data_IF_884247648039
#
_entry.id   IF_884247648039
#
_cell.length_a   1.000
_cell.length_b   1.000
_cell.length_c   1.000
_cell.angle_alpha   90.00
_cell.angle_beta   90.00
_cell.angle_gamma   90.00
#
_symmetry.space_group_name_H-M   'P 1'
#
loop_
_entity.id
_entity.type
_entity.pdbx_description
1 polymer ?
#
# COMPACT_ATOMS: atom_id res chain seq x y z
N UNK A 1 16.76 27.03 2.12
CA UNK A 1 16.99 25.22 2.62
C UNK A 1 16.07 24.23 1.97
N UNK A 2 16.65 23.46 0.98
CA UNK A 2 15.63 22.66 0.25
C UNK A 2 16.34 21.22 0.64
N UNK A 3 15.97 20.49 1.57
CA UNK A 3 16.57 19.03 1.87
C UNK A 3 15.66 18.14 0.76
N UNK A 4 15.78 18.01 -0.73
CA UNK A 4 15.62 16.68 -1.11
C UNK A 4 16.11 15.71 -0.16
N UNK A 5 15.93 15.17 0.45
CA UNK A 5 15.47 13.98 1.07
C UNK A 5 15.75 12.54 0.25
N UNK A 6 16.75 12.39 -0.45
CA UNK A 6 16.53 11.66 -1.26
C UNK A 6 17.21 9.99 -0.13
N UNK A 7 16.02 8.63 -0.75
CA UNK A 7 16.59 7.48 -0.26
C UNK A 7 17.35 6.93 -1.20
N UNK A 8 18.54 5.97 -1.05
CA UNK A 8 19.81 5.13 -2.15
C UNK A 8 18.58 4.37 -2.36
N UNK A 9 18.93 3.50 -3.76
CA UNK A 9 18.72 2.84 -4.43
C UNK A 9 18.77 1.22 -3.20
N UNK A 10 19.31 1.08 -1.89
CA UNK A 10 20.21 0.08 -1.69
C UNK A 10 18.83 -0.19 -0.14
N UNK A 11 17.95 0.32 0.42
CA UNK A 11 16.50 0.40 0.79
C UNK A 11 16.35 1.36 1.43
N UNK A 12 14.87 1.81 2.10
CA UNK A 12 14.73 2.84 2.51
C UNK A 12 14.91 2.46 4.16
N UNK A 13 15.29 3.41 4.85
CA UNK A 13 15.95 3.31 6.33
C UNK A 13 14.60 3.96 7.16
N UNK A 14 13.78 4.51 6.27
CA UNK A 14 12.35 4.94 7.05
C UNK A 14 11.35 3.59 7.06
N UNK A 15 10.83 3.42 7.98
CA UNK A 15 9.67 2.87 8.50
C UNK A 15 8.43 3.11 8.59
N UNK A 16 8.28 4.27 7.93
CA UNK A 16 6.73 4.62 8.37
C UNK A 16 5.90 3.83 6.94
N UNK A 17 4.81 4.53 6.96
CA UNK A 17 3.71 3.67 6.27
C UNK A 17 4.32 3.73 4.84
N UNK A 18 4.60 3.13 3.62
CA UNK A 18 4.89 2.77 2.29
C UNK A 18 6.66 2.70 2.13
N UNK A 19 7.29 2.85 3.66
CA UNK A 19 8.41 2.10 3.35
C UNK A 19 8.63 0.77 3.49
N UNK A 20 10.25 0.70 4.29
CA UNK A 20 10.74 -0.44 4.73
C UNK A 20 9.48 -0.83 5.78
N UNK A 21 9.10 -2.53 5.75
CA UNK A 21 8.48 -3.18 6.47
C UNK A 21 9.58 -3.68 7.87
N UNK A 22 8.62 -3.74 8.93
CA UNK A 22 9.40 -4.25 10.27
C UNK A 22 9.12 -5.85 10.18
N UNK A 23 10.19 -6.71 10.50
CA UNK A 23 9.82 -8.42 10.80
C UNK A 23 8.80 -8.65 11.75
N UNK A 24 8.58 -8.15 12.94
CA UNK A 24 7.48 -7.82 13.86
C UNK A 24 5.94 -7.87 13.19
N UNK A 25 6.11 -6.23 12.50
CA UNK A 25 4.59 -5.67 11.91
C UNK A 25 4.44 -7.05 11.26
N UNK A 26 5.12 -7.85 10.12
CA UNK A 26 4.97 -8.85 9.37
C UNK A 26 3.90 -10.65 10.07
N UNK A 27 4.57 -10.76 11.58
CA UNK A 27 4.51 -11.58 12.03
C UNK A 27 2.61 -11.49 12.72
N UNK A 28 2.45 -10.17 13.07
CA UNK A 28 1.63 -9.51 13.78
C UNK A 28 0.04 -9.19 12.89
N UNK A 29 0.49 -9.02 11.67
CA UNK A 29 -0.42 -9.22 10.60
C UNK A 29 -0.78 -10.52 10.03
N UNK A 30 0.19 -11.39 10.06
CA UNK A 30 -0.31 -13.32 9.95
C UNK A 30 -0.95 -13.37 11.06
N UNK A 31 -0.52 -13.02 12.59
CA UNK A 31 -1.50 -13.44 13.25
C UNK A 31 -3.08 -12.90 13.68
N UNK A 32 -3.13 -11.70 12.67
CA UNK A 32 -4.24 -11.18 12.69
C UNK A 32 -4.85 -11.48 11.59
N UNK A 33 -5.70 -12.23 11.06
CA UNK A 33 -6.09 -12.51 9.76
C UNK A 33 -7.68 -12.18 9.47
N UNK A 34 -8.70 -12.29 10.61
CA UNK A 34 -9.89 -11.17 9.96
C UNK A 34 -9.84 -9.80 10.27
N UNK A 35 -8.40 -9.19 10.32
CA UNK A 35 -8.24 -7.98 9.92
C UNK A 35 -7.91 -7.35 8.38
N UNK A 36 -7.86 -8.72 7.38
CA UNK A 36 -7.44 -8.49 6.08
C UNK A 36 -8.78 -8.32 5.66
N UNK A 37 -8.82 -7.17 4.39
CA UNK A 37 -9.74 -7.05 3.68
C UNK A 37 -9.50 -7.72 1.95
N UNK A 38 -9.65 -8.07 1.58
CA UNK A 38 -9.77 -8.99 0.18
C UNK A 38 -10.32 -7.33 -1.27
N UNK A 39 -9.94 -7.08 -1.83
CA UNK A 39 -10.03 -6.18 -3.08
C UNK A 39 -9.10 -6.54 -4.17
N UNK A 40 -9.59 -5.74 -5.33
CA UNK A 40 -8.93 -5.41 -6.66
C UNK A 40 -8.51 -4.18 -6.98
N UNK A 41 -7.50 -4.04 -7.77
CA UNK A 41 -6.99 -2.95 -8.10
C UNK A 41 -7.85 -2.55 -9.32
N UNK A 42 -7.83 -1.31 -8.61
CA UNK A 42 -9.07 -0.63 -10.14
C UNK A 42 -8.27 0.67 -10.39
N UNK A 43 -7.05 1.48 -9.91
CA UNK A 43 -6.89 2.65 -10.78
C UNK A 43 -5.07 2.24 -10.11
N UNK A 44 -4.24 3.08 -10.96
CA UNK A 44 -2.78 2.74 -11.42
C UNK A 44 -2.23 4.49 -11.53
N UNK A 45 -2.30 5.41 -11.18
CA UNK A 45 -1.94 6.68 -11.15
C UNK A 45 -0.49 6.47 -11.28
N UNK A 46 0.29 7.13 -11.75
CA UNK A 46 1.53 7.54 -11.97
C UNK A 46 2.40 7.94 -11.03
N UNK A 47 1.59 8.24 -9.58
CA UNK A 47 2.37 8.75 -8.45
C UNK A 47 2.72 7.53 -7.44
N UNK A 48 3.02 5.92 -7.93
CA UNK A 48 3.18 5.31 -6.82
C UNK A 48 1.75 4.71 -6.29
N UNK A 49 0.71 5.64 -6.55
CA UNK A 49 -0.76 5.26 -5.86
C UNK A 49 -1.11 4.12 -6.14
N UNK A 50 -2.29 3.24 -5.85
CA UNK A 50 -2.83 2.23 -6.01
C UNK A 50 -4.51 2.66 -5.35
N UNK A 51 -5.31 2.23 -6.30
CA UNK A 51 -6.45 2.61 -5.99
C UNK A 51 -7.38 1.03 -5.88
N UNK A 52 -7.86 0.83 -4.60
CA UNK A 52 -7.93 -0.72 -4.57
C UNK A 52 -9.63 -0.69 -4.41
N UNK A 53 -10.46 -1.14 -4.55
CA UNK A 53 -11.95 -1.54 -4.90
C UNK A 53 -12.04 -2.88 -3.62
N UNK A 54 -12.60 -2.54 -2.85
CA UNK A 54 -12.77 -3.68 -1.88
C UNK A 54 -13.95 -4.68 -1.68
N UNK A 55 -13.87 -5.71 -1.88
CA UNK A 55 -14.75 -6.91 -2.17
C UNK A 55 -16.30 -6.45 -1.00
N UNK A 56 -16.26 -6.67 0.30
CA UNK A 56 -16.99 -5.95 1.32
C UNK A 56 -17.43 -5.03 0.80
N UNK A 57 -17.29 -3.79 0.02
CA UNK A 57 -18.36 -2.27 -0.09
C UNK A 57 -18.22 -1.65 -1.48
N UNK A 58 -18.58 -0.69 -1.81
CA UNK A 58 -18.09 -0.12 -3.35
C UNK A 58 -17.38 0.69 -2.97
N UNK A 59 -16.75 1.04 -2.13
CA UNK A 59 -15.49 1.85 -1.91
C UNK A 59 -14.08 1.56 -2.16
N UNK A 60 -13.29 2.60 -3.08
CA UNK A 60 -12.15 2.46 -3.04
C UNK A 60 -11.78 3.50 -1.94
N UNK A 61 -9.90 2.35 -1.38
CA UNK A 61 -8.98 3.02 -0.74
C UNK A 61 -8.03 2.98 -1.45
N UNK A 62 -6.93 3.94 -1.16
CA UNK A 62 -5.87 4.58 -1.79
C UNK A 62 -4.64 3.65 -0.81
N UNK A 63 -3.53 3.51 -1.38
CA UNK A 63 -2.59 2.78 -0.93
C UNK A 63 -1.72 3.26 -2.07
N UNK A 64 -0.04 3.56 -1.03
CA UNK A 64 1.11 4.66 -1.60
C UNK A 64 2.32 3.19 -1.05
N UNK A 65 3.27 3.01 -2.08
CA UNK A 65 4.41 2.82 -1.55
C UNK A 65 5.60 3.24 -2.40
N UNK A 66 6.39 3.60 -1.70
CA UNK A 66 7.68 4.67 -2.50
C UNK A 66 8.62 3.68 -3.16
N UNK A 67 8.81 2.36 -3.19
CA UNK A 67 9.26 1.38 -4.22
C UNK A 67 8.20 1.29 -5.54
N UNK A 68 8.80 1.31 -6.67
CA UNK A 68 7.94 0.96 -7.50
C UNK A 68 7.33 -0.53 -7.87
N UNK A 69 6.01 -0.96 -7.89
CA UNK A 69 5.18 -1.59 -7.62
C UNK A 69 4.40 -2.29 -9.06
N UNK A 70 4.89 -1.43 -10.35
CA UNK A 70 4.29 -1.39 -11.54
C UNK A 70 4.44 -2.99 -12.11
N UNK A 71 5.70 -3.93 -11.65
CA UNK A 71 5.90 -5.31 -11.77
C UNK A 71 4.96 -6.31 -11.51
N UNK A 72 4.27 -6.03 -10.15
CA UNK A 72 3.57 -6.59 -9.49
C UNK A 72 1.99 -6.73 -9.16
N UNK A 73 1.83 -5.32 -9.72
CA UNK A 73 0.34 -4.79 -9.79
C UNK A 73 0.09 -4.25 -11.09
N UNK A 74 -1.02 -4.86 -11.77
CA UNK A 74 -1.46 -4.30 -12.83
C UNK A 74 -3.19 -4.10 -12.33
N UNK A 75 -3.98 -3.49 -13.16
CA UNK A 75 -5.54 -2.97 -12.98
C UNK A 75 -6.09 -5.01 -12.95
N UNK A 76 -6.95 -5.57 -12.42
CA UNK A 76 -7.73 -6.01 -11.88
C UNK A 76 -6.69 -7.13 -10.45
N UNK A 77 -5.51 -6.82 -10.34
CA UNK A 77 -4.60 -7.66 -9.67
C UNK A 77 -5.52 -7.95 -8.47
N UNK A 78 -5.46 -9.37 -7.93
CA UNK A 78 -6.29 -9.20 -6.49
C UNK A 78 -5.29 -9.53 -5.15
N UNK A 79 -6.05 -8.61 -4.20
CA UNK A 79 -4.92 -7.86 -3.23
C UNK A 79 -5.93 -7.99 -2.01
N UNK A 80 -4.69 -7.92 -0.50
CA UNK A 80 -5.50 -7.74 0.23
C UNK A 80 -4.98 -6.81 1.14
N UNK A 81 -5.62 -5.73 2.09
CA UNK A 81 -5.16 -4.85 2.79
C UNK A 81 -5.51 -5.08 4.28
N UNK A 82 -4.58 -4.67 5.04
CA UNK A 82 -4.84 -5.21 6.44
C UNK A 82 -4.36 -3.35 6.96
N UNK A 83 -5.29 -2.65 7.01
CA UNK A 83 -5.47 -1.23 7.35
C UNK A 83 -4.40 -0.69 8.72
N UNK A 84 -4.84 -1.84 9.52
CA UNK A 84 -3.95 -1.49 11.06
C UNK A 84 -2.82 -1.67 11.31
N UNK A 85 -2.08 -2.21 10.40
CA UNK A 85 -0.65 -2.86 10.34
C UNK A 85 -0.06 -2.36 8.77
N UNK A 86 -0.57 -1.34 8.07
CA UNK A 86 -0.49 -0.45 6.82
C UNK A 86 -0.03 -1.82 5.78
N UNK A 87 -0.38 -2.58 5.88
CA UNK A 87 -0.24 -3.62 4.92
C UNK A 87 -1.07 -4.06 3.75
N UNK A 88 -0.36 -4.75 2.59
CA UNK A 88 -0.61 -4.83 1.16
C UNK A 88 0.05 -6.43 1.13
N UNK A 89 -0.87 -7.19 0.64
CA UNK A 89 -0.72 -8.47 0.23
C UNK A 89 -0.77 -8.68 -1.24
N UNK A 90 0.57 -8.60 -1.82
CA UNK A 90 0.21 -9.36 -3.49
C UNK A 90 1.08 -10.42 -3.93
N UNK A 91 0.26 -11.17 -3.68
CA UNK A 91 0.40 -12.38 -3.77
C UNK A 91 0.91 -13.54 -2.11
N UNK A 92 2.10 -13.86 -2.40
CA UNK A 92 2.77 -14.15 -1.29
C UNK A 92 3.38 -13.01 -0.39
N UNK A 93 3.63 -11.70 -1.08
CA UNK A 93 4.36 -10.62 -0.89
C UNK A 93 3.98 -10.18 0.11
N UNK A 94 4.80 -9.44 1.10
CA UNK A 94 3.54 -8.22 2.09
C UNK A 94 4.97 -7.15 2.07
N UNK A 95 3.75 -6.14 1.65
CA UNK A 95 4.20 -4.69 1.16
C UNK A 95 3.54 -3.76 2.22
N UNK A 96 4.62 -3.10 3.27
CA UNK A 96 4.38 -2.15 3.39
C UNK A 96 3.39 -0.91 2.94
N UNK A 97 2.57 -0.11 3.14
CA UNK A 97 1.67 1.09 2.32
C UNK A 97 1.65 1.75 2.97
N UNK A 98 1.41 3.02 2.59
CA UNK A 98 0.52 4.43 3.30
C UNK A 98 -0.97 4.01 2.94
N UNK A 99 -2.08 3.66 3.88
CA UNK A 99 -3.25 3.58 3.77
C UNK A 99 -3.69 4.41 3.86
N UNK A 100 -4.87 5.75 2.48
CA UNK A 100 -5.51 6.66 2.67
C UNK A 100 -7.04 6.25 2.35
N UNK A 101 -8.12 7.14 2.98
CA UNK A 101 -9.35 6.71 2.11
C UNK A 101 -9.59 7.73 0.87
N UNK A 102 -9.10 8.39 0.46
CA UNK A 102 -9.28 9.14 -0.67
C UNK A 102 -7.79 9.51 -1.22
N UNK A 103 -7.28 9.73 -2.58
CA UNK A 103 -6.42 9.82 -3.21
C UNK A 103 -5.67 11.08 -2.60
N UNK A 104 -4.72 11.19 -2.36
CA UNK A 104 -4.45 13.02 -1.51
C UNK A 104 -3.82 13.74 -2.91
N UNK A 105 -4.85 14.96 -2.41
CA UNK A 105 -4.85 16.27 -3.91
C UNK A 105 -5.87 16.03 -4.62
N UNK A 106 -6.53 15.31 -4.09
CA UNK A 106 -7.98 15.30 -5.93
C UNK A 106 -9.36 15.71 -4.44
N UNK A 107 -8.76 16.50 -3.34
CA UNK A 107 -10.35 16.60 -2.81
C UNK A 107 -11.07 18.00 -3.07
N UNK A 108 -11.78 17.01 -3.51
CA UNK A 108 -13.16 18.38 -4.25
C UNK A 108 -13.35 19.14 -5.70
N UNK A 109 -13.80 18.06 -6.49
CA UNK A 109 -14.46 18.78 -7.73
C UNK A 109 -16.36 18.22 -7.49
#
# INVERSE_FOLDING_TARGET
MNETMLCSPRGCDKTSPGHGVRPLQVRVAAATPSKWRDGVVTHLPASGWIGIGLMESDRTIWVWNHADLSSEVTLGTPVAVHALYDMLALGSDRVHVLVAPALPGVDGA
#
